data_IF_248417207605
#
_entry.id   IF_248417207605
#
_cell.length_a   1.000
_cell.length_b   1.000
_cell.length_c   1.000
_cell.angle_alpha   90.00
_cell.angle_beta   90.00
_cell.angle_gamma   90.00
#
_symmetry.space_group_name_H-M   'P 1'
#
loop_
_entity.id
_entity.type
_entity.pdbx_description
1 polymer ?
#
# COMPACT_ATOMS: atom_id res chain seq x y z
N UNK A 1 6.49 -18.42 4.29
CA UNK A 1 6.99 -17.69 2.89
C UNK A 1 7.67 -18.53 1.94
N UNK A 2 8.49 -19.83 2.45
CA UNK A 2 9.86 -20.56 1.46
C UNK A 2 8.82 -21.47 0.62
N UNK A 3 7.40 -21.64 0.79
CA UNK A 3 6.98 -22.48 -0.27
C UNK A 3 7.43 -22.04 -2.07
N UNK A 4 7.84 -22.72 -2.85
CA UNK A 4 8.38 -23.15 -4.08
C UNK A 4 6.79 -22.12 -5.13
N UNK A 5 5.16 -22.35 -4.53
CA UNK A 5 4.48 -22.13 -5.18
C UNK A 5 4.15 -20.52 -5.25
N UNK A 6 4.01 -20.07 -3.96
CA UNK A 6 4.00 -18.48 -3.62
C UNK A 6 5.57 -17.95 -4.37
N UNK A 7 6.54 -18.46 -4.26
CA UNK A 7 7.55 -17.86 -5.15
C UNK A 7 7.11 -17.65 -6.72
N UNK A 8 6.61 -18.96 -7.35
CA UNK A 8 6.51 -18.47 -8.80
C UNK A 8 5.42 -17.49 -8.92
N UNK A 9 4.16 -17.61 -8.05
CA UNK A 9 3.34 -17.11 -8.65
C UNK A 9 3.28 -14.95 -8.05
N UNK A 10 4.56 -15.41 -6.67
CA UNK A 10 4.49 -13.75 -6.43
C UNK A 10 5.80 -13.65 -6.23
N UNK A 11 6.98 -13.89 -7.34
CA UNK A 11 8.31 -13.62 -7.60
C UNK A 11 9.02 -11.99 -7.03
N UNK A 12 8.32 -10.95 -7.20
CA UNK A 12 8.55 -9.83 -6.72
C UNK A 12 7.95 -9.73 -5.08
N UNK A 13 8.05 -10.32 -4.25
CA UNK A 13 7.18 -10.19 -3.12
C UNK A 13 7.68 -9.63 -1.85
N UNK A 14 9.22 -10.72 -2.24
CA UNK A 14 10.03 -10.27 -0.94
C UNK A 14 10.93 -8.68 -1.29
N UNK A 15 10.86 -8.36 -2.78
CA UNK A 15 11.29 -6.70 -3.03
C UNK A 15 10.30 -6.11 -2.69
N UNK A 16 9.03 -6.22 -2.59
CA UNK A 16 8.12 -5.34 -2.23
C UNK A 16 7.70 -5.48 -0.49
N UNK A 17 7.72 -6.02 0.33
CA UNK A 17 8.23 -6.35 1.54
C UNK A 17 9.66 -5.82 1.90
N UNK A 18 10.67 -5.27 1.46
CA UNK A 18 12.10 -4.67 1.45
C UNK A 18 11.57 -3.33 1.29
N UNK A 19 10.90 -2.69 -0.09
CA UNK A 19 10.37 -1.58 0.00
C UNK A 19 9.25 -1.22 0.89
N UNK A 20 8.39 -1.98 1.36
CA UNK A 20 7.30 -1.70 2.60
C UNK A 20 8.33 -0.86 3.97
N UNK A 21 9.76 -2.08 3.83
CA UNK A 21 10.08 -2.24 5.34
C UNK A 21 10.75 -0.99 5.76
N UNK A 22 11.30 -0.02 4.60
CA UNK A 22 11.60 1.36 4.47
C UNK A 22 10.60 2.20 4.91
N UNK A 23 9.63 1.99 5.16
CA UNK A 23 8.80 2.82 5.96
C UNK A 23 8.59 2.92 7.10
N UNK A 24 8.81 2.21 7.56
CA UNK A 24 8.62 1.81 9.28
C UNK A 24 9.35 2.93 9.89
N UNK A 25 10.64 3.80 9.64
CA UNK A 25 11.29 5.02 9.75
C UNK A 25 10.18 6.23 10.23
N UNK A 26 9.63 6.24 9.12
CA UNK A 26 8.59 7.24 8.92
C UNK A 26 7.39 6.66 10.01
N UNK A 27 6.97 5.98 9.89
CA UNK A 27 6.00 5.31 10.99
C UNK A 27 6.02 5.38 11.97
N UNK A 28 7.51 4.92 12.75
CA UNK A 28 7.69 5.35 14.11
C UNK A 28 7.78 6.76 14.28
N UNK A 29 8.56 7.85 13.65
CA UNK A 29 8.38 9.03 13.99
C UNK A 29 7.09 9.89 14.09
N UNK A 30 6.39 9.16 12.96
CA UNK A 30 4.31 9.56 13.15
C UNK A 30 3.88 8.95 14.58
N UNK A 31 4.14 7.84 15.36
CA UNK A 31 4.16 6.89 16.42
C UNK A 31 2.54 6.28 15.94
N UNK A 32 2.97 5.94 14.45
CA UNK A 32 1.70 4.76 14.13
C UNK A 32 2.29 3.49 13.28
N UNK A 33 1.55 2.64 13.20
CA UNK A 33 1.46 1.41 12.97
C UNK A 33 2.14 1.76 11.00
N UNK A 34 2.93 0.60 10.26
CA UNK A 34 2.81 0.57 9.00
C UNK A 34 1.08 0.43 8.14
N UNK A 35 0.85 -0.34 8.90
CA UNK A 35 -0.57 0.22 7.96
C UNK A 35 -1.48 1.07 7.97
N UNK A 36 -1.33 1.84 9.26
CA UNK A 36 -2.38 2.83 9.88
C UNK A 36 -1.45 4.11 8.64
N UNK A 37 -0.20 4.16 8.94
CA UNK A 37 0.44 5.21 7.75
C UNK A 37 -0.19 4.52 6.52
N UNK A 38 -0.68 3.88 5.81
CA UNK A 38 -0.57 3.62 4.54
C UNK A 38 -1.90 3.89 4.08
N UNK A 39 -3.06 3.47 5.03
CA UNK A 39 -4.39 4.03 5.20
C UNK A 39 -4.15 5.46 5.06
N UNK A 40 -3.72 6.14 6.42
CA UNK A 40 -4.14 7.55 6.43
C UNK A 40 -3.37 8.48 4.92
N UNK A 41 -2.13 7.41 4.29
CA UNK A 41 -1.34 8.34 3.31
C UNK A 41 -2.75 8.39 1.99
N UNK A 42 -3.25 7.33 1.62
CA UNK A 42 -4.66 7.32 0.40
C UNK A 42 -5.69 8.37 1.00
N UNK A 43 -5.81 7.82 2.46
CA UNK A 43 -7.00 9.13 2.36
C UNK A 43 -6.57 10.76 2.77
N UNK A 44 -5.26 10.89 2.73
CA UNK A 44 -4.48 12.61 2.62
C UNK A 44 -4.22 12.41 1.02
N UNK A 45 -5.23 11.95 0.36
CA UNK A 45 -4.89 12.23 -1.17
C UNK A 45 -6.33 12.83 -1.76
N UNK A 46 -6.61 14.31 -2.21
CA UNK A 46 -7.36 14.83 -3.00
C UNK A 46 -7.80 14.23 -3.44
N UNK A 47 -7.56 13.30 -4.50
CA UNK A 47 -8.28 12.64 -5.67
C UNK A 47 -9.11 11.68 -5.43
N UNK A 48 -8.82 11.02 -4.08
CA UNK A 48 -9.55 10.27 -3.27
C UNK A 48 -10.52 10.27 -3.18
N UNK A 49 -11.92 9.96 -2.98
CA UNK A 49 -13.26 10.05 -2.39
C UNK A 49 -13.05 9.16 -1.59
N UNK A 50 -12.69 7.72 -1.22
CA UNK A 50 -13.26 6.67 -0.54
C UNK A 50 -12.07 5.83 -0.53
N UNK A 51 -11.90 5.16 0.76
CA UNK A 51 -10.57 3.85 0.59
C UNK A 51 -11.34 3.05 1.31
N UNK A 52 -11.21 1.90 0.32
CA UNK A 52 -11.50 0.55 0.67
C UNK A 52 -10.69 -0.46 1.19
N UNK A 53 -11.25 -1.17 2.87
CA UNK A 53 -10.61 -1.48 3.47
C UNK A 53 -10.81 -2.81 3.89
N UNK A 54 -10.08 -3.97 3.88
CA UNK A 54 -10.13 -5.05 4.46
C UNK A 54 -10.49 -6.07 5.41
N UNK A 55 -10.88 -6.62 5.89
CA UNK A 55 -10.93 -6.85 7.43
C UNK A 55 -11.64 -7.89 7.41
N UNK A 56 -10.70 -9.25 8.29
CA UNK A 56 -11.39 -10.52 8.69
C UNK A 56 -11.90 -11.18 9.72
N UNK A 57 -11.31 -9.86 10.72
CA UNK A 57 -12.18 -9.83 12.14
C UNK A 57 -12.23 -8.31 12.49
N UNK A 58 -12.81 -8.43 13.63
CA UNK A 58 -13.54 -7.06 14.32
C UNK A 58 -11.94 -5.86 14.59
N UNK A 59 -11.30 -6.56 15.31
CA UNK A 59 -9.77 -5.87 15.58
C UNK A 59 -8.83 -5.82 14.29
N UNK A 60 -9.06 -6.24 13.61
CA UNK A 60 -8.29 -5.78 12.29
C UNK A 60 -9.13 -4.56 11.72
N UNK A 61 -10.52 -4.26 11.39
CA UNK A 61 -11.42 -3.29 11.85
C UNK A 61 -11.10 -2.08 12.26
N UNK A 62 -10.95 -2.12 13.86
CA UNK A 62 -10.33 -1.58 14.53
C UNK A 62 -9.53 -0.81 14.41
N UNK A 63 -8.27 -1.56 13.87
CA UNK A 63 -6.51 -1.34 13.67
C UNK A 63 -7.05 -0.24 12.32
N UNK A 64 -7.48 -0.86 11.36
CA UNK A 64 -7.80 0.05 10.19
C UNK A 64 -8.59 1.39 10.31
N UNK A 65 -9.27 1.49 11.39
CA UNK A 65 -10.33 2.73 11.42
C UNK A 65 -9.22 3.53 12.43
N UNK A 66 -8.33 3.02 13.53
CA UNK A 66 -7.20 4.01 13.63
C UNK A 66 -6.47 5.05 12.82
N UNK A 67 -6.06 4.23 11.80
CA UNK A 67 -5.55 5.33 10.62
C UNK A 67 -6.02 6.73 10.33
N UNK A 68 -7.46 6.87 10.78
CA UNK A 68 -8.43 8.77 10.34
C UNK A 68 -7.34 9.55 11.60
N UNK A 69 -6.70 9.09 12.72
CA UNK A 69 -6.65 9.90 13.32
C UNK A 69 -4.76 10.67 12.90
N UNK A 70 -4.33 9.29 12.21
CA UNK A 70 -3.22 10.00 11.68
C UNK A 70 -3.34 10.86 10.15
N UNK A 71 -4.34 11.16 9.77
CA UNK A 71 -4.63 12.09 8.25
C UNK A 71 -3.90 12.98 8.40
N UNK A 72 -3.97 13.89 9.60
CA UNK A 72 -3.86 15.07 9.99
C UNK A 72 -2.20 14.94 9.81
N UNK A 73 -1.91 14.18 9.91
CA UNK A 73 0.11 14.07 10.03
C UNK A 73 0.82 13.76 9.24
N UNK A 74 -0.02 13.74 7.99
CA UNK A 74 0.65 13.08 6.30
C UNK A 74 0.61 14.47 5.93
N UNK A 75 1.76 15.31 6.56
CA UNK A 75 1.66 16.64 6.05
C UNK A 75 2.60 16.94 4.58
N UNK A 76 2.71 17.90 3.64
CA UNK A 76 3.68 17.68 2.29
C UNK A 76 4.62 17.37 2.51
N UNK A 77 5.42 17.92 3.44
CA UNK A 77 7.25 17.21 4.12
C UNK A 77 6.90 15.54 4.36
N UNK A 78 6.19 15.56 4.88
CA UNK A 78 6.00 13.84 5.05
C UNK A 78 5.62 12.65 3.87
N UNK A 79 4.71 13.38 3.10
CA UNK A 79 4.43 12.91 2.00
C UNK A 79 5.61 13.07 0.48
N UNK A 80 6.52 13.83 0.76
CA UNK A 80 7.78 14.27 0.16
C UNK A 80 8.55 13.23 0.71
N UNK A 81 9.26 13.01 1.53
CA UNK A 81 9.84 12.22 2.24
C UNK A 81 9.13 10.25 2.21
N UNK A 82 8.23 9.94 1.73
CA UNK A 82 7.73 8.45 1.15
C UNK A 82 8.26 9.23 -0.19
N UNK A 83 7.81 9.67 -0.83
CA UNK A 83 7.77 9.75 -2.39
C UNK A 83 9.54 9.58 -2.71
N UNK A 84 10.49 10.30 -1.71
CA UNK A 84 11.51 9.97 -1.95
C UNK A 84 12.25 8.55 -1.11
N UNK A 85 11.90 7.92 -0.68
CA UNK A 85 11.78 6.58 -0.29
C UNK A 85 11.27 5.66 -1.28
N UNK A 86 10.02 5.71 -1.53
CA UNK A 86 9.49 4.78 -2.85
C UNK A 86 9.44 5.77 -4.15
N UNK A 87 9.43 5.90 -5.17
CA UNK A 87 9.58 6.69 -5.66
C UNK A 87 8.78 5.49 -7.17
N UNK A 88 7.36 5.75 -7.22
CA UNK A 88 6.31 5.39 -7.96
C UNK A 88 6.50 6.37 -9.37
N UNK A 89 6.64 5.86 -10.54
CA UNK A 89 5.69 6.10 -11.63
C UNK A 89 4.91 5.10 -12.30
N UNK A 90 3.71 5.72 -12.49
CA UNK A 90 2.64 4.67 -13.23
C UNK A 90 3.50 4.07 -14.51
N UNK A 91 3.18 3.08 -14.60
CA UNK A 91 3.64 2.32 -16.37
C UNK A 91 2.19 1.92 -16.75
N UNK A 92 2.16 1.91 -18.25
CA UNK A 92 0.83 1.32 -18.44
C UNK A 92 1.03 0.20 -18.74
N UNK A 93 -0.15 -0.69 -18.44
CA UNK A 93 -0.55 -2.23 -17.94
C UNK A 93 0.00 -2.97 -19.33
N UNK A 94 1.09 -4.02 -18.78
CA UNK A 94 1.61 -4.70 -19.82
C UNK A 94 0.61 -5.86 -20.78
N UNK A 95 0.50 -6.54 -21.65
CA UNK A 95 0.15 -7.52 -22.24
C UNK A 95 0.31 -8.40 -21.05
N UNK A 96 -0.09 -9.12 -20.20
CA UNK A 96 -0.11 -10.19 -19.35
C UNK A 96 -0.43 -11.60 -20.23
N UNK A 97 -0.49 -12.79 -20.13
CA UNK A 97 -0.98 -13.86 -20.59
C UNK A 97 -2.00 -14.22 -20.51
N UNK A 98 -3.14 -13.37 -19.94
CA UNK A 98 -4.51 -13.32 -19.82
C UNK A 98 -5.06 -12.58 -20.10
N UNK A 99 -4.43 -11.67 -21.09
CA UNK A 99 -4.97 -10.23 -21.56
C UNK A 99 -5.54 -10.60 -22.80
N UNK A 100 -5.84 -11.46 -23.66
CA UNK A 100 -6.09 -11.86 -24.63
C UNK A 100 -7.69 -12.68 -23.89
N UNK A 101 -7.49 -13.62 -23.14
CA UNK A 101 -8.82 -13.77 -22.61
C UNK A 101 -9.53 -13.12 -21.88
N UNK A 102 -9.16 -11.77 -21.21
CA UNK A 102 -10.07 -10.59 -20.78
C UNK A 102 -10.38 -9.73 -22.17
N UNK A 103 -9.92 -9.92 -22.93
CA UNK A 103 -10.25 -8.99 -24.12
C UNK A 103 -11.24 -9.57 -25.21
N UNK A 104 -11.49 -10.35 -25.03
CA UNK A 104 -12.49 -11.20 -25.65
C UNK A 104 -14.45 -10.86 -25.26
N UNK A 105 -14.82 -10.30 -23.92
CA UNK A 105 -15.26 -10.08 -23.11
C UNK A 105 -15.74 -8.73 -23.00
N UNK A 106 -14.77 -8.06 -22.88
CA UNK A 106 -14.79 -6.15 -23.01
C UNK A 106 -15.09 -5.46 -24.33
#
# INVERSE_FOLDING_TARGET
MENPMYKAISPEFAARVEKADKLKPVAQKLGVSLAELALAWCVSNENVSTVMIGAKTPAQLEQNLKAMAAVEKITPEVKAEIDALIPFVPELSKFDGLTLLRSQHL
#
